data_IF_936893849096
#
_entry.id   IF_936893849096
#
_cell.length_a   1.000
_cell.length_b   1.000
_cell.length_c   1.000
_cell.angle_alpha   90.00
_cell.angle_beta   90.00
_cell.angle_gamma   90.00
#
_symmetry.space_group_name_H-M   'P 1'
#
loop_
_entity.id
_entity.type
_entity.pdbx_description
1 polymer ?
#
# COMPACT_ATOMS: atom_id res chain seq x y z
N UNK A 1 18.65 -11.91 -13.64
CA UNK A 1 18.27 -12.84 -14.24
C UNK A 1 17.48 -13.99 -13.65
N UNK A 2 16.44 -13.38 -13.65
CA UNK A 2 15.31 -14.32 -13.19
C UNK A 2 14.69 -16.06 -14.11
N UNK A 3 15.28 -16.65 -13.90
CA UNK A 3 14.60 -18.07 -15.07
C UNK A 3 13.46 -18.20 -14.13
N UNK A 4 12.59 -18.34 -15.21
CA UNK A 4 10.88 -18.33 -14.53
C UNK A 4 10.89 -19.32 -14.13
N UNK A 5 10.55 -19.01 -12.45
CA UNK A 5 10.12 -20.18 -10.93
C UNK A 5 8.76 -19.97 -11.25
N UNK A 6 8.52 -21.01 -10.26
CA UNK A 6 7.42 -21.31 -9.79
C UNK A 6 7.03 -20.01 -9.18
N UNK A 7 6.61 -19.08 -9.14
CA UNK A 7 6.17 -18.23 -7.89
C UNK A 7 5.46 -18.94 -6.90
N UNK A 8 5.74 -18.94 -6.20
CA UNK A 8 5.09 -19.52 -4.81
C UNK A 8 3.81 -18.84 -4.03
N UNK A 9 2.54 -19.35 -3.88
CA UNK A 9 1.81 -18.87 -3.36
C UNK A 9 1.57 -18.75 -1.65
N UNK A 10 1.76 -17.51 -1.47
CA UNK A 10 1.53 -17.50 0.31
C UNK A 10 0.56 -17.37 1.24
N UNK A 11 -0.37 -16.43 0.49
CA UNK A 11 -2.23 -16.38 0.89
C UNK A 11 -2.87 -16.62 -0.65
N UNK A 12 -4.03 -17.32 -0.73
CA UNK A 12 -4.63 -16.99 -1.39
C UNK A 12 -5.97 -17.52 -1.08
N UNK A 13 -6.73 -16.11 -1.66
CA UNK A 13 -8.23 -15.58 -1.15
C UNK A 13 -9.15 -16.52 -2.17
N UNK A 14 -10.39 -16.73 -1.63
CA UNK A 14 -11.36 -17.35 -2.74
C UNK A 14 -12.96 -17.17 -2.22
N UNK A 15 -13.32 -16.59 -3.65
CA UNK A 15 -14.63 -16.31 -2.84
C UNK A 15 -14.84 -15.76 -1.54
N UNK A 16 -13.92 -14.90 -0.98
CA UNK A 16 -14.27 -13.99 0.48
C UNK A 16 -15.58 -12.99 0.82
N UNK A 17 -16.32 -13.58 1.90
CA UNK A 17 -17.60 -12.58 1.90
C UNK A 17 -17.76 -12.22 3.92
N UNK A 18 -18.26 -11.00 4.06
CA UNK A 18 -18.50 -10.88 4.82
C UNK A 18 -19.44 -9.46 4.87
N UNK A 19 -20.23 -9.74 5.66
CA UNK A 19 -21.63 -8.67 6.16
C UNK A 19 -21.87 -8.63 7.74
N UNK A 20 -22.94 -7.44 7.37
CA UNK A 20 -23.00 -6.69 8.34
C UNK A 20 -24.51 -5.93 8.06
N UNK A 21 -25.69 -7.41 8.57
CA UNK A 21 -27.18 -6.75 8.00
C UNK A 21 -26.94 -7.11 6.43
N UNK A 22 -27.47 -5.29 6.38
CA UNK A 22 -27.36 -5.14 4.36
C UNK A 22 -26.44 -4.80 4.16
N UNK A 23 -25.00 -4.32 4.93
CA UNK A 23 -23.60 -3.88 4.60
C UNK A 23 -23.17 -4.85 3.89
N UNK A 24 -22.60 -5.10 2.79
CA UNK A 24 -21.78 -5.96 2.16
C UNK A 24 -20.34 -5.83 2.28
N UNK A 25 -19.60 -5.73 3.46
CA UNK A 25 -18.67 -5.02 3.63
C UNK A 25 -17.09 -5.99 2.97
N UNK A 26 -17.23 -7.19 2.43
CA UNK A 26 -16.82 -7.92 1.46
C UNK A 26 -17.94 -9.17 0.45
N UNK A 27 -17.13 -8.59 -0.46
CA UNK A 27 -18.44 -9.19 -1.27
C UNK A 27 -17.98 -10.03 -2.69
N UNK A 28 -17.73 -11.31 -2.32
CA UNK A 28 -16.61 -12.10 -2.97
C UNK A 28 -15.49 -12.33 -3.58
N UNK A 29 -14.65 -11.66 -2.92
CA UNK A 29 -13.24 -11.12 -3.34
C UNK A 29 -12.21 -12.41 -3.86
N UNK A 30 -11.69 -12.35 -4.17
CA UNK A 30 -10.19 -13.62 -4.68
C UNK A 30 -9.51 -13.06 -5.29
N UNK A 31 -7.65 -13.32 -4.63
CA UNK A 31 -7.03 -12.68 -5.05
C UNK A 31 -5.79 -13.73 -4.29
N UNK A 32 -4.25 -13.53 -4.91
CA UNK A 32 -3.22 -14.41 -4.28
C UNK A 32 -2.55 -13.41 -4.18
N UNK A 33 -1.50 -13.52 -3.15
CA UNK A 33 -0.27 -12.98 -3.00
C UNK A 33 0.90 -14.16 -2.94
N UNK A 34 1.79 -13.50 -4.21
CA UNK A 34 3.14 -14.08 -4.23
C UNK A 34 4.24 -13.81 -3.07
N UNK A 35 4.82 -14.80 -2.78
CA UNK A 35 6.03 -15.25 -1.87
C UNK A 35 7.12 -14.02 -1.95
N UNK A 36 7.69 -13.01 -1.09
CA UNK A 36 8.14 -11.95 -1.34
C UNK A 36 8.25 -11.14 -2.47
N UNK A 37 6.58 -10.96 -2.65
CA UNK A 37 6.22 -9.36 -2.74
C UNK A 37 5.75 -8.36 -1.80
N UNK A 38 5.22 -7.49 -2.41
CA UNK A 38 4.41 -6.43 -1.52
C UNK A 38 3.16 -6.70 -2.67
N UNK A 39 2.00 -6.94 -2.16
CA UNK A 39 0.46 -6.59 -2.37
C UNK A 39 0.11 -5.53 -1.81
N UNK A 40 -0.77 -4.89 -2.48
CA UNK A 40 -1.67 -3.86 -2.14
C UNK A 40 -2.87 -4.12 -2.06
N UNK A 41 -4.05 -3.94 -1.15
CA UNK A 41 -5.24 -3.28 -1.47
C UNK A 41 -5.43 -2.22 -0.94
N UNK A 42 -5.81 -1.77 -2.06
CA UNK A 42 -6.08 -0.18 -2.54
C UNK A 42 -7.55 0.11 -2.24
N UNK A 43 -7.98 1.26 -1.90
CA UNK A 43 -9.11 1.99 -2.12
C UNK A 43 -9.85 2.77 -0.86
N UNK A 44 -10.91 3.50 -1.36
CA UNK A 44 -11.16 4.44 -0.38
C UNK A 44 -11.71 4.12 1.25
N UNK A 45 -12.16 5.10 2.00
CA UNK A 45 -12.54 4.62 3.41
C UNK A 45 -13.59 4.13 3.12
N UNK A 46 -14.34 2.38 3.86
CA UNK A 46 -15.42 1.82 3.96
C UNK A 46 -15.05 0.67 2.70
N UNK A 47 -14.74 0.88 1.51
CA UNK A 47 -14.53 0.08 0.38
C UNK A 47 -14.26 -1.32 1.16
N UNK A 48 -13.89 -1.67 2.31
CA UNK A 48 -13.52 -3.22 2.99
C UNK A 48 -12.41 -3.46 3.14
N UNK A 49 -11.18 -2.84 3.01
CA UNK A 49 -9.94 -3.27 3.05
C UNK A 49 -9.51 -3.65 4.72
N UNK A 50 -10.10 -3.10 6.11
CA UNK A 50 -9.81 -3.48 7.10
C UNK A 50 -10.50 -4.67 7.42
N UNK A 51 -11.67 -4.57 6.74
CA UNK A 51 -12.48 -5.70 7.31
C UNK A 51 -11.74 -7.19 6.53
N UNK A 52 -11.24 -7.14 5.43
CA UNK A 52 -10.39 -7.91 4.61
C UNK A 52 -9.76 -8.42 5.51
N UNK A 53 -8.16 -7.52 5.81
CA UNK A 53 -7.65 -7.86 6.86
C UNK A 53 -7.33 -8.15 8.40
N UNK A 54 -8.46 -7.86 8.55
CA UNK A 54 -8.70 -8.54 10.19
C UNK A 54 -9.29 -9.83 9.96
N UNK A 55 -9.67 -9.75 8.89
CA UNK A 55 -10.19 -11.68 8.53
C UNK A 55 -9.13 -12.66 8.75
N UNK A 56 -8.36 -12.04 7.64
CA UNK A 56 -6.70 -12.40 7.10
C UNK A 56 -5.94 -12.75 8.33
N UNK A 57 -6.25 -11.33 9.31
CA UNK A 57 -5.04 -11.79 10.64
C UNK A 57 -5.68 -12.49 11.56
N UNK A 58 -7.30 -13.49 11.58
CA UNK A 58 -7.71 -14.12 12.23
C UNK A 58 -8.55 -13.03 13.95
N UNK A 59 -8.50 -12.27 13.60
CA UNK A 59 -9.37 -11.29 14.14
C UNK A 59 -10.87 -10.88 13.97
N UNK A 60 -11.14 -11.36 12.83
CA UNK A 60 -12.64 -11.19 12.52
C UNK A 60 -12.85 -12.42 12.07
N UNK A 61 -14.16 -13.02 11.94
CA UNK A 61 -14.75 -14.63 10.89
C UNK A 61 -15.13 -13.82 10.14
N UNK A 62 -14.89 -14.43 8.76
CA UNK A 62 -15.48 -14.55 7.30
C UNK A 62 -16.89 -15.25 7.70
N UNK A 63 -17.94 -15.24 6.68
CA UNK A 63 -19.00 -15.36 6.42
C UNK A 63 -19.23 -16.60 5.59
N UNK A 64 -18.49 -16.43 4.69
CA UNK A 64 -18.20 -17.62 3.49
C UNK A 64 -16.92 -17.21 2.60
N UNK A 65 -16.23 -18.44 1.66
CA UNK A 65 -15.17 -18.18 1.21
C UNK A 65 -14.05 -19.69 2.18
N UNK A 66 -12.64 -18.94 1.47
CA UNK A 66 -11.64 -19.92 1.59
C UNK A 66 -10.53 -18.85 1.36
N UNK A 67 -9.66 -19.38 2.70
CA UNK A 67 -8.76 -18.67 2.97
C UNK A 67 -7.30 -19.97 2.83
N UNK A 68 -6.18 -19.71 2.09
CA UNK A 68 -5.15 -20.23 1.99
C UNK A 68 -3.69 -19.59 2.83
N UNK A 69 -3.28 -20.12 3.70
CA UNK A 69 -1.85 -19.72 3.79
C UNK A 69 -0.67 -20.96 4.16
N UNK A 70 0.48 -20.68 3.14
CA UNK A 70 1.55 -21.69 2.98
C UNK A 70 0.98 -22.41 2.25
N UNK A 71 0.09 -22.59 1.16
CA UNK A 71 -0.64 -23.77 0.64
C UNK A 71 -1.52 -24.35 1.36
N UNK A 72 -1.87 -24.34 2.44
CA UNK A 72 -3.24 -25.06 3.73
C UNK A 72 -4.18 -24.22 3.37
N UNK A 73 -5.51 -24.56 3.19
CA UNK A 73 -6.15 -24.11 3.66
C UNK A 73 -6.70 -24.15 5.31
N UNK A 74 -6.97 -23.21 5.38
CA UNK A 74 -6.95 -22.92 7.22
C UNK A 74 -8.75 -22.19 7.63
N UNK A 75 -8.91 -22.43 8.40
CA UNK A 75 -10.63 -22.34 8.61
C UNK A 75 -10.08 -21.24 9.73
N UNK A 76 -9.56 -21.27 10.77
CA UNK A 76 -8.68 -20.27 11.64
C UNK A 76 -7.35 -20.30 11.59
N UNK A 77 -6.74 -19.65 12.35
CA UNK A 77 -5.06 -19.10 12.41
C UNK A 77 -4.80 -20.20 13.90
N UNK A 78 -3.73 -21.04 13.10
CA UNK A 78 -3.32 -21.97 14.79
C UNK A 78 -2.24 -21.26 15.01
N UNK A 79 -1.64 -21.65 15.62
CA UNK A 79 0.21 -21.43 16.40
C UNK A 79 1.17 -21.07 15.48
N UNK A 80 1.32 -22.25 14.99
CA UNK A 80 2.12 -22.77 13.96
C UNK A 80 1.99 -21.68 12.63
N UNK A 81 1.06 -21.10 11.90
CA UNK A 81 0.72 -20.06 11.25
C UNK A 81 1.09 -18.95 11.53
N UNK A 82 0.62 -18.30 13.19
CA UNK A 82 0.39 -17.18 13.89
C UNK A 82 2.50 -16.99 14.01
N UNK A 83 2.98 -17.75 14.25
CA UNK A 83 4.40 -17.59 13.99
C UNK A 83 5.10 -16.91 13.10
N UNK A 84 4.19 -17.35 11.62
CA UNK A 84 4.62 -17.06 10.50
C UNK A 84 4.90 -15.67 10.07
N UNK A 85 3.45 -15.48 10.62
CA UNK A 85 2.59 -13.72 10.37
C UNK A 85 3.37 -12.57 11.45
N UNK A 86 3.54 -11.85 10.91
CA UNK A 86 3.33 -10.46 11.41
C UNK A 86 2.29 -9.45 11.75
N UNK A 87 1.92 -8.36 12.49
CA UNK A 87 0.36 -7.99 12.37
C UNK A 87 0.87 -6.46 12.66
N UNK A 88 0.51 -5.51 11.76
CA UNK A 88 0.86 -4.28 11.98
C UNK A 88 -0.86 -3.39 12.27
N UNK A 89 -1.78 -3.24 13.29
CA UNK A 89 -2.97 -2.98 13.22
C UNK A 89 -2.93 -1.39 13.11
N UNK A 90 -4.66 -1.19 12.48
CA UNK A 90 -4.83 0.47 11.80
C UNK A 90 -4.72 1.23 13.56
N UNK A 91 -4.77 0.72 15.00
CA UNK A 91 -4.98 1.13 16.01
C UNK A 91 -3.96 0.49 16.28
N UNK A 92 -2.56 0.42 16.88
CA UNK A 92 -1.62 -0.31 17.77
C UNK A 92 -1.84 0.45 19.29
N UNK A 93 -2.59 -0.58 20.40
CA UNK A 93 -2.33 -0.32 21.79
C UNK A 93 -1.22 -0.79 22.19
N UNK A 94 -0.24 -0.32 22.93
CA UNK A 94 0.85 -0.68 23.74
C UNK A 94 0.74 -0.67 24.98
N UNK A 95 1.39 -1.16 26.42
CA UNK A 95 2.00 -0.42 27.62
C UNK A 95 2.30 0.49 27.83
N UNK A 96 1.94 1.64 28.28
CA UNK A 96 2.16 3.19 28.20
C UNK A 96 3.36 3.04 28.90
N UNK A 97 3.23 2.37 30.42
CA UNK A 97 4.81 2.06 30.90
C UNK A 97 5.73 1.78 31.19
N UNK A 98 5.76 0.71 29.81
CA UNK A 98 6.93 0.57 29.14
C UNK A 98 7.83 1.36 28.37
N UNK A 99 9.04 1.07 28.39
CA UNK A 99 9.87 2.01 27.13
C UNK A 99 10.01 0.96 25.75
N UNK A 100 10.25 2.04 24.78
CA UNK A 100 10.24 1.02 23.68
C UNK A 100 11.08 -0.29 23.74
N UNK A 101 12.37 -0.37 23.83
CA UNK A 101 13.39 -1.83 23.90
C UNK A 101 12.42 -2.69 25.06
N UNK A 102 11.09 -1.94 25.70
CA UNK A 102 10.90 -3.40 27.31
C UNK A 102 9.92 -3.91 25.90
N UNK A 103 9.20 -3.02 25.42
CA UNK A 103 8.24 -3.48 24.50
C UNK A 103 8.57 -4.43 23.73
N UNK A 104 9.94 -4.18 22.52
CA UNK A 104 10.28 -4.72 21.58
C UNK A 104 10.35 -6.22 22.07
N UNK A 105 11.41 -6.05 23.93
CA UNK A 105 12.20 -7.07 24.19
C UNK A 105 10.57 -8.10 24.87
N UNK A 106 9.52 -7.79 25.32
CA UNK A 106 8.38 -8.12 25.25
C UNK A 106 7.48 -8.98 24.14
N UNK A 107 6.75 -8.39 23.11
CA UNK A 107 6.79 -9.28 21.74
C UNK A 107 7.45 -9.80 21.34
N UNK A 108 9.10 -10.16 21.18
CA UNK A 108 9.92 -10.40 20.58
C UNK A 108 9.79 -12.22 21.98
N UNK A 109 9.92 -12.06 23.00
CA UNK A 109 9.72 -12.81 24.28
C UNK A 109 8.25 -14.09 23.59
N UNK A 110 7.10 -13.40 23.45
CA UNK A 110 6.11 -14.06 23.12
C UNK A 110 6.15 -14.66 21.95
N UNK A 111 7.25 -14.52 20.85
CA UNK A 111 6.83 -15.74 19.60
C UNK A 111 8.27 -16.62 20.08
N UNK A 112 9.21 -16.25 21.02
CA UNK A 112 10.09 -17.63 21.46
C UNK A 112 11.73 -17.17 20.28
N UNK A 113 11.58 -16.24 19.23
CA UNK A 113 12.68 -16.28 18.48
C UNK A 113 12.02 -15.21 17.77
N UNK A 114 13.18 -14.54 16.91
CA UNK A 114 13.11 -13.29 16.48
C UNK A 114 14.16 -12.87 15.57
N UNK A 115 13.90 -11.46 15.16
CA UNK A 115 15.52 -10.43 14.78
C UNK A 115 15.81 -9.52 16.27
N UNK A 116 17.07 -9.71 15.70
CA UNK A 116 17.78 -9.34 17.08
C UNK A 116 17.46 -7.85 17.29
N UNK A 117 17.64 -7.18 18.68
CA UNK A 117 16.55 -5.95 19.26
C UNK A 117 17.50 -4.94 18.44
N UNK A 118 19.19 -5.12 18.64
CA UNK A 118 20.00 -3.72 18.25
C UNK A 118 19.27 -3.46 16.94
N UNK A 119 19.20 -4.82 15.51
CA UNK A 119 18.53 -4.44 14.19
C UNK A 119 17.37 -4.28 13.90
N UNK A 120 16.52 -4.47 14.95
CA UNK A 120 15.51 -3.56 14.79
C UNK A 120 15.85 -1.94 15.49
N UNK A 121 16.12 -2.22 16.04
CA UNK A 121 16.42 -0.13 17.00
C UNK A 121 17.24 0.65 15.98
N UNK A 122 18.23 -0.19 15.61
CA UNK A 122 18.64 0.48 13.56
C UNK A 122 17.84 0.75 13.03
N UNK A 123 17.21 -0.52 12.09
CA UNK A 123 16.30 -0.36 11.30
C UNK A 123 15.49 0.70 11.26
N UNK A 124 14.84 0.34 12.33
CA UNK A 124 13.58 1.48 12.51
C UNK A 124 13.90 2.83 12.93
N UNK A 125 15.03 3.63 13.26
CA UNK A 125 15.73 4.58 13.83
C UNK A 125 15.83 5.08 15.03
N UNK A 126 15.43 3.97 16.32
CA UNK A 126 14.76 4.31 17.37
C UNK A 126 16.15 4.42 18.18
N UNK A 127 17.25 4.46 18.22
CA UNK A 127 18.28 4.57 19.28
C UNK A 127 17.81 5.55 19.96
N UNK A 128 17.64 6.96 19.79
CA UNK A 128 17.30 8.23 20.58
C UNK A 128 15.72 7.80 21.23
N UNK A 129 15.18 6.67 21.31
CA UNK A 129 13.94 6.72 21.81
C UNK A 129 13.63 5.69 22.53
N UNK A 130 14.90 4.51 22.56
CA UNK A 130 14.90 2.75 22.93
C UNK A 130 14.76 3.04 24.31
N UNK A 131 14.57 4.14 25.19
CA UNK A 131 14.57 4.04 26.47
C UNK A 131 13.46 4.63 26.93
N UNK A 132 12.96 5.67 25.86
CA UNK A 132 11.32 6.34 25.86
C UNK A 132 10.05 5.74 26.42
N UNK A 133 9.11 6.20 27.69
CA UNK A 133 8.15 5.31 27.87
C UNK A 133 7.52 5.66 26.33
N UNK A 134 6.18 4.50 26.46
CA UNK A 134 5.36 4.78 25.12
C UNK A 134 4.47 5.65 25.33
N UNK A 135 3.73 5.74 26.21
CA UNK A 135 3.13 7.12 26.34
C UNK A 135 3.50 8.83 26.06
N UNK A 136 5.40 8.66 25.85
CA UNK A 136 5.75 9.79 25.26
C UNK A 136 6.04 10.10 23.83
N UNK A 137 5.57 8.65 23.18
CA UNK A 137 6.05 8.95 21.75
C UNK A 137 5.03 9.74 20.97
N UNK A 138 5.68 10.77 20.35
CA UNK A 138 5.08 11.09 19.17
C UNK A 138 4.02 10.05 17.92
N UNK A 139 2.81 10.37 17.44
CA UNK A 139 2.36 9.16 16.68
C UNK A 139 3.02 8.89 15.92
N UNK A 140 3.99 9.36 15.41
CA UNK A 140 4.82 8.68 13.95
C UNK A 140 6.18 8.00 14.64
N UNK A 141 6.31 8.33 16.17
CA UNK A 141 7.17 7.15 16.79
C UNK A 141 6.14 6.45 17.24
N UNK A 142 5.20 6.10 17.62
CA UNK A 142 4.55 5.12 18.17
C UNK A 142 3.84 4.05 16.77
N UNK A 143 3.86 5.03 15.70
CA UNK A 143 3.77 4.26 14.21
C UNK A 143 4.83 3.57 14.17
N UNK A 144 5.98 3.81 13.97
CA UNK A 144 7.20 2.68 13.60
C UNK A 144 7.15 1.99 14.83
N UNK A 145 7.34 2.40 15.93
CA UNK A 145 7.42 1.00 17.01
C UNK A 145 6.32 -0.36 16.72
N UNK A 146 4.92 0.15 16.34
CA UNK A 146 4.25 -0.65 15.73
C UNK A 146 4.83 -1.81 14.32
N UNK A 147 5.11 -0.85 13.33
CA UNK A 147 6.08 -1.62 12.31
C UNK A 147 6.45 -2.41 12.89
N UNK A 148 7.81 -1.86 13.67
CA UNK A 148 8.77 -2.78 14.29
C UNK A 148 8.07 -3.94 14.55
N UNK A 149 7.11 -4.07 15.72
CA UNK A 149 6.60 -4.89 16.52
C UNK A 149 5.95 -5.88 15.68
N UNK A 150 5.78 -5.57 14.07
CA UNK A 150 5.36 -6.91 13.25
C UNK A 150 6.12 -7.44 13.09
N UNK A 151 7.65 -6.92 12.47
CA UNK A 151 8.45 -7.63 12.35
C UNK A 151 9.61 -8.33 13.14
N UNK A 152 8.55 -8.14 14.16
CA UNK A 152 10.14 -9.06 15.13
C UNK A 152 10.19 -10.02 15.40
N UNK A 153 9.22 -11.46 15.01
CA UNK A 153 9.11 -12.55 15.00
C UNK A 153 10.00 -13.28 13.98
N UNK A 154 10.49 -11.85 12.95
CA UNK A 154 10.97 -12.56 11.52
C UNK A 154 10.10 -12.93 10.66
N UNK A 155 8.67 -12.88 10.45
CA UNK A 155 7.68 -13.32 9.59
C UNK A 155 8.27 -13.70 7.96
N UNK A 156 7.37 -14.54 7.83
CA UNK A 156 7.37 -14.70 5.91
C UNK A 156 6.17 -13.90 5.54
N UNK A 157 5.06 -13.37 5.91
CA UNK A 157 4.13 -12.43 5.47
C UNK A 157 3.85 -11.76 6.87
N UNK A 158 4.37 -10.17 6.52
CA UNK A 158 3.61 -9.04 7.26
C UNK A 158 2.05 -8.13 6.82
N UNK A 159 1.33 -8.14 7.39
CA UNK A 159 0.19 -7.39 7.18
C UNK A 159 0.29 -5.99 8.24
N UNK A 160 0.02 -5.50 7.11
CA UNK A 160 0.33 -3.76 7.49
C UNK A 160 -0.98 -3.00 7.16
N UNK A 161 -1.74 -2.57 8.24
CA UNK A 161 -2.86 -2.18 7.71
C UNK A 161 -2.81 -0.40 8.00
N UNK A 162 -2.88 0.15 6.73
CA UNK A 162 -2.76 1.90 6.79
C UNK A 162 -0.97 2.13 7.58
N UNK A 163 -0.18 1.78 7.47
CA UNK A 163 0.87 1.88 8.47
C UNK A 163 1.34 3.57 8.02
N UNK A 164 1.10 4.38 7.24
CA UNK A 164 1.48 5.28 7.22
C UNK A 164 0.59 6.58 7.20
N UNK A 165 -0.87 6.06 7.90
CA UNK A 165 -1.97 7.05 7.72
C UNK A 165 -1.40 8.45 9.13
N UNK A 166 -1.64 9.50 8.79
CA UNK A 166 -1.46 10.20 9.57
C UNK A 166 -0.23 10.95 9.83
N UNK A 167 0.94 10.30 9.26
CA UNK A 167 2.35 10.57 9.14
C UNK A 167 2.86 11.81 7.98
N UNK A 168 3.89 12.63 8.76
CA UNK A 168 4.29 13.46 8.04
C UNK A 168 4.96 12.88 6.73
N UNK A 169 5.75 13.62 5.63
CA UNK A 169 6.22 13.13 4.46
C UNK A 169 7.37 12.03 5.23
N UNK A 170 8.25 12.77 5.59
CA UNK A 170 9.45 12.31 6.02
C UNK A 170 9.18 10.56 6.69
N UNK A 171 8.26 10.88 8.09
CA UNK A 171 8.41 9.59 8.97
C UNK A 171 7.38 8.41 7.92
N UNK A 172 6.61 9.11 6.73
CA UNK A 172 5.99 8.10 5.84
C UNK A 172 7.38 7.59 5.04
N UNK A 173 8.24 8.20 4.49
CA UNK A 173 9.22 7.68 3.66
C UNK A 173 10.16 6.67 4.15
N UNK A 174 10.45 6.98 5.79
CA UNK A 174 10.92 5.80 6.86
C UNK A 174 10.63 4.53 6.88
N UNK A 175 9.07 4.54 6.93
CA UNK A 175 8.18 3.31 6.99
C UNK A 175 8.32 2.78 5.58
N UNK A 176 8.46 3.23 4.08
CA UNK A 176 8.71 2.88 2.88
C UNK A 176 9.84 1.75 2.49
N UNK A 177 11.14 2.66 3.35
CA UNK A 177 12.48 2.29 3.02
C UNK A 177 12.34 1.00 4.05
N UNK A 178 11.78 0.52 5.01
CA UNK A 178 11.88 -0.39 5.79
C UNK A 178 10.79 -1.15 5.14
N UNK A 179 9.73 -1.12 4.33
CA UNK A 179 9.37 -2.11 3.65
C UNK A 179 9.80 -2.89 2.34
N UNK A 180 11.05 -2.09 2.09
CA UNK A 180 11.32 -2.49 0.67
C UNK A 180 12.73 -3.22 1.10
N UNK A 181 13.15 -2.44 2.44
CA UNK A 181 14.14 -3.39 3.35
C UNK A 181 13.97 -4.77 3.21
N UNK A 182 12.63 -5.40 3.76
CA UNK A 182 12.18 -6.60 4.27
C UNK A 182 11.74 -7.29 3.06
N UNK A 183 11.29 -6.65 2.13
CA UNK A 183 11.39 -6.99 0.49
C UNK A 183 12.29 -7.60 0.16
N UNK A 184 13.29 -6.68 -0.17
CA UNK A 184 14.66 -7.06 -0.74
C UNK A 184 15.46 -8.55 0.05
N UNK A 185 14.79 -8.89 1.30
CA UNK A 185 15.44 -9.74 2.44
C UNK A 185 14.22 -11.12 2.35
N UNK A 186 13.09 -11.00 1.05
CA UNK A 186 12.48 -12.30 0.65
C UNK A 186 11.23 -12.48 1.55
N UNK A 187 10.67 -11.65 2.12
CA UNK A 187 9.51 -11.07 2.96
C UNK A 187 8.33 -10.30 1.92
N UNK A 188 7.01 -11.30 2.80
CA UNK A 188 5.94 -10.75 1.97
C UNK A 188 5.29 -9.76 2.60
N UNK A 189 4.82 -8.75 2.15
CA UNK A 189 4.49 -7.75 2.63
C UNK A 189 2.98 -7.77 2.01
N UNK A 190 1.79 -7.75 2.97
CA UNK A 190 0.14 -7.23 2.62
C UNK A 190 0.10 -6.06 3.06
N UNK A 191 -0.29 -5.07 2.33
CA UNK A 191 -0.19 -3.43 2.52
C UNK A 191 -1.60 -3.39 2.20
N UNK A 192 -2.59 -2.64 3.45
CA UNK A 192 -3.41 -1.46 2.94
C UNK A 192 -3.06 -0.36 2.79
N UNK A 193 -3.68 0.28 2.20
CA UNK A 193 -3.83 2.02 1.79
C UNK A 193 -4.92 2.68 1.35
N UNK A 194 -4.92 3.71 1.59
CA UNK A 194 -5.50 5.04 0.17
C UNK A 194 -4.78 5.86 -0.10
N UNK A 195 -3.74 5.62 0.27
CA UNK A 195 -2.96 6.38 -0.96
C UNK A 195 -2.01 5.80 -1.54
N UNK A 196 -2.99 6.05 -3.23
CA UNK A 196 -2.60 5.82 -4.47
C UNK A 196 -0.42 5.81 -4.42
N UNK A 197 -0.10 7.09 -4.09
CA UNK A 197 1.66 7.37 -3.86
C UNK A 197 2.52 5.61 -3.27
N UNK A 198 1.61 5.63 -2.04
CA UNK A 198 2.18 4.52 -1.38
C UNK A 198 1.97 3.14 -2.33
N UNK A 199 0.86 2.93 -2.83
CA UNK A 199 0.61 1.51 -3.54
C UNK A 199 1.22 1.59 -4.87
N UNK A 200 1.65 2.64 -5.92
CA UNK A 200 2.49 2.76 -6.89
C UNK A 200 4.12 2.52 -6.68
N UNK A 201 4.19 3.21 -5.71
CA UNK A 201 6.06 3.06 -5.23
C UNK A 201 6.36 1.85 -4.71
N UNK A 202 5.28 0.98 -3.78
CA UNK A 202 6.24 -0.02 -3.09
C UNK A 202 5.87 -1.18 -3.61
N UNK A 203 4.00 -1.62 -4.50
CA UNK A 203 3.44 -2.52 -4.92
C UNK A 203 4.21 -3.41 -6.04
N UNK A 204 4.56 -4.63 -5.74
CA UNK A 204 4.66 -5.68 -7.24
C UNK A 204 3.30 -5.64 -7.56
N UNK A 205 2.05 -6.28 -6.80
CA UNK A 205 0.69 -6.23 -7.22
C UNK A 205 -0.66 -5.00 -6.42
N UNK A 206 -1.10 -5.09 -6.88
CA UNK A 206 -2.29 -4.13 -6.63
C UNK A 206 -4.35 -4.77 -6.82
N UNK A 207 -4.63 -4.93 -5.77
CA UNK A 207 -5.83 -5.00 -5.65
C UNK A 207 -6.61 -3.19 -5.68
N UNK A 208 -7.31 -3.39 -6.67
CA UNK A 208 -8.15 -1.79 -6.46
C UNK A 208 -9.52 -2.39 -5.60
N UNK A 209 -9.98 -2.02 -4.44
CA UNK A 209 -11.22 -2.38 -4.21
C UNK A 209 -12.48 -1.29 -3.69
N UNK A 210 -13.29 -1.28 -4.09
CA UNK A 210 -14.44 -0.82 -3.55
C UNK A 210 -15.72 -1.15 -3.68
N UNK A 211 -17.05 -0.83 -2.66
CA UNK A 211 -17.63 -1.01 -2.29
C UNK A 211 -17.68 -2.82 -1.91
N UNK A 212 -16.93 -3.23 -1.27
CA UNK A 212 -16.93 -5.11 -0.90
C UNK A 212 -16.34 -5.71 -1.89
N UNK A 213 -15.76 -5.09 -3.24
CA UNK A 213 -15.51 -5.74 -4.11
C UNK A 213 -14.07 -5.50 -5.15
N UNK A 214 -13.28 -6.60 -5.86
CA UNK A 214 -12.24 -5.87 -6.35
C UNK A 214 -12.89 -5.49 -7.69
N UNK A 215 -11.93 -4.22 -8.28
CA UNK A 215 -12.75 -3.64 -9.36
C UNK A 215 -11.70 -3.69 -10.45
N UNK A 216 -10.42 -3.69 -10.01
CA UNK A 216 -9.36 -3.74 -10.56
C UNK A 216 -8.03 -4.36 -9.92
N UNK A 217 -7.12 -5.35 -10.54
CA UNK A 217 -5.94 -5.63 -10.72
C UNK A 217 -4.88 -5.90 -10.86
N UNK A 218 -3.63 -6.03 -10.73
CA UNK A 218 -2.67 -5.96 -11.54
C UNK A 218 -1.45 -5.43 -11.33
N UNK A 219 -0.51 -5.15 -11.77
CA UNK A 219 1.11 -4.18 -11.01
C UNK A 219 0.57 -2.68 -11.58
N UNK A 220 1.18 -1.40 -10.83
CA UNK A 220 0.85 -0.57 -10.78
C UNK A 220 0.93 -0.02 -12.18
N UNK A 221 2.11 -0.29 -12.66
CA UNK A 221 2.42 -0.15 -14.10
C UNK A 221 1.16 -0.74 -14.96
N UNK A 222 1.14 -2.03 -14.96
CA UNK A 222 -0.12 -2.74 -15.91
C UNK A 222 -1.24 -1.67 -15.88
N UNK A 223 -2.17 -1.46 -14.57
CA UNK A 223 -2.83 -0.97 -14.54
C UNK A 223 -2.95 0.65 -15.39
N UNK A 224 -1.97 1.29 -14.82
CA UNK A 224 -1.74 2.44 -15.51
C UNK A 224 -2.04 2.27 -17.20
N UNK A 225 -0.99 1.77 -17.63
CA UNK A 225 -1.07 1.50 -18.98
C UNK A 225 -2.53 0.50 -19.71
N UNK A 226 -3.08 0.10 -18.94
CA UNK A 226 -4.10 -0.57 -19.28
C UNK A 226 -5.43 0.21 -19.47
N UNK A 227 -5.63 1.08 -18.31
CA UNK A 227 -6.29 2.50 -18.44
C UNK A 227 -6.77 3.29 -19.88
N UNK A 228 -5.55 3.43 -20.56
CA UNK A 228 -5.86 4.25 -21.70
C UNK A 228 -5.93 5.82 -21.12
N UNK A 229 -5.25 6.07 -20.20
CA UNK A 229 -5.28 7.28 -19.74
C UNK A 229 -4.08 8.21 -20.25
N UNK A 230 -4.09 9.01 -21.14
CA UNK A 230 -2.77 9.77 -21.60
C UNK A 230 -1.84 10.99 -20.83
N UNK A 231 -0.89 11.11 -21.24
CA UNK A 231 0.15 12.10 -20.38
C UNK A 231 -0.91 13.54 -20.99
N UNK A 232 -1.09 14.28 -19.87
CA UNK A 232 -1.28 15.67 -19.66
C UNK A 232 0.23 16.48 -20.01
N UNK A 233 -0.20 17.27 -20.80
CA UNK A 233 0.88 18.44 -21.02
C UNK A 233 0.57 19.97 -20.95
N UNK A 234 0.47 20.42 -20.14
CA UNK A 234 -0.21 22.24 -19.69
C UNK A 234 0.84 22.99 -19.82
N UNK A 235 0.68 24.10 -20.75
CA UNK A 235 1.76 25.18 -20.75
C UNK A 235 1.07 26.47 -21.03
N UNK A 236 1.68 27.56 -21.06
CA UNK A 236 0.99 28.87 -20.96
C UNK A 236 1.89 29.67 -22.30
N UNK A 237 0.91 30.22 -23.30
CA UNK A 237 1.21 30.64 -24.61
C UNK A 237 0.32 32.08 -24.71
N UNK A 238 1.16 33.45 -24.92
CA UNK A 238 0.19 34.70 -25.25
C UNK A 238 -0.25 34.26 -27.06
N UNK A 239 0.35 33.72 -27.85
CA UNK A 239 -0.21 32.97 -28.81
C UNK A 239 -1.08 31.93 -28.91
N UNK A 240 -1.96 32.75 -30.06
CA UNK A 240 -2.98 31.00 -30.35
C UNK A 240 -1.96 29.91 -31.04
N UNK A 241 -1.81 29.05 -30.00
CA UNK A 241 -1.64 27.55 -30.07
C UNK A 241 -2.48 26.86 -30.86
N UNK A 242 -2.11 26.23 -32.37
CA UNK A 242 -2.76 25.71 -33.37
C UNK A 242 -2.54 24.02 -32.75
N UNK A 243 -3.25 23.86 -31.65
CA UNK A 243 -3.32 22.00 -31.14
C UNK A 243 -4.76 21.64 -30.62
N UNK A 244 -4.59 20.47 -30.87
CA UNK A 244 -5.79 19.34 -30.00
C UNK A 244 -5.70 19.96 -28.56
N UNK A 245 -6.39 21.16 -27.60
CA UNK A 245 -6.70 20.70 -26.66
C UNK A 245 -8.01 20.64 -26.05
N UNK A 246 -7.65 20.04 -24.25
CA UNK A 246 -8.59 19.76 -23.64
C UNK A 246 -9.19 21.00 -23.20
N UNK A 247 -8.43 21.75 -22.53
CA UNK A 247 -8.89 23.21 -21.98
C UNK A 247 -7.98 24.44 -22.40
N UNK A 248 -8.92 25.43 -22.38
CA UNK A 248 -7.50 26.67 -23.18
C UNK A 248 -8.41 27.99 -22.30
N UNK A 249 -7.86 28.74 -20.85
CA UNK A 249 -7.85 29.61 -20.66
C UNK A 249 -7.21 30.54 -20.20
N UNK A 250 -7.61 32.11 -20.57
CA UNK A 250 -6.49 33.21 -20.39
C UNK A 250 -5.40 32.77 -21.03
N UNK A 251 -4.90 32.23 -21.79
CA UNK A 251 -3.40 31.74 -22.58
C UNK A 251 -2.70 30.33 -21.73
N UNK A 252 -3.48 29.81 -20.55
CA UNK A 252 -3.24 28.67 -20.50
C UNK A 252 -3.88 27.19 -21.23
N UNK A 253 -3.38 26.49 -21.48
CA UNK A 253 -3.69 25.34 -22.61
C UNK A 253 -3.17 24.15 -21.65
N UNK A 254 -4.13 23.39 -21.97
CA UNK A 254 -3.86 21.64 -21.42
C UNK A 254 -4.31 21.01 -22.41
N UNK A 255 -3.29 19.58 -22.78
CA UNK A 255 -3.23 18.84 -23.60
C UNK A 255 -2.87 17.20 -23.46
N UNK A 256 -3.49 16.66 -23.91
CA UNK A 256 -3.70 15.30 -23.49
C UNK A 256 -3.03 14.35 -24.87
N UNK A 257 -2.40 13.59 -24.66
CA UNK A 257 -1.33 13.33 -25.51
C UNK A 257 -0.83 11.81 -25.46
N UNK A 258 -0.32 10.77 -26.24
CA UNK A 258 0.53 9.72 -26.31
C UNK A 258 1.98 10.14 -26.71
N UNK A 259 2.22 11.18 -27.06
CA UNK A 259 3.67 11.47 -27.32
C UNK A 259 3.91 12.58 -26.88
N UNK A 260 4.17 12.98 -25.30
CA UNK A 260 4.37 13.89 -25.16
C UNK A 260 5.71 14.67 -25.79
N UNK A 261 6.62 14.11 -25.74
CA UNK A 261 7.82 14.31 -26.47
C UNK A 261 8.15 14.98 -27.39
N UNK A 262 7.15 14.53 -28.88
CA UNK A 262 7.05 15.41 -29.84
C UNK A 262 6.33 16.50 -29.73
N UNK A 263 5.27 16.65 -29.08
CA UNK A 263 4.43 17.81 -28.91
C UNK A 263 5.11 18.58 -28.31
N UNK A 264 6.01 18.19 -27.23
CA UNK A 264 6.91 19.43 -26.75
C UNK A 264 7.69 19.77 -27.53
N UNK A 265 8.77 19.76 -28.72
CA UNK A 265 9.16 19.65 -29.71
C UNK A 265 8.55 20.42 -30.67
N UNK A 266 7.31 20.31 -30.94
CA UNK A 266 6.47 20.80 -31.61
C UNK A 266 5.89 22.45 -31.10
N UNK A 267 5.34 22.59 -29.73
CA UNK A 267 5.56 23.50 -28.98
C UNK A 267 6.71 24.55 -28.73
N UNK A 268 7.79 24.26 -28.56
CA UNK A 268 8.96 24.96 -28.62
C UNK A 268 9.68 25.51 -30.26
N UNK A 269 9.21 24.69 -31.15
CA UNK A 269 9.92 24.99 -32.65
C UNK A 269 9.35 26.48 -32.87
N UNK A 270 7.51 26.09 -32.64
CA UNK A 270 6.53 26.81 -33.26
C UNK A 270 5.78 28.14 -32.63
N UNK A 271 6.04 28.23 -31.43
CA UNK A 271 5.39 29.19 -30.64
C UNK A 271 6.17 29.33 -29.28
N UNK A 272 5.82 30.24 -28.62
CA UNK A 272 6.39 31.50 -27.31
C UNK A 272 5.49 30.40 -26.30
N UNK A 273 6.22 29.56 -25.84
CA UNK A 273 5.52 28.87 -24.84
C UNK A 273 6.37 29.01 -23.46
N UNK A 274 5.41 28.91 -22.32
CA UNK A 274 6.30 28.83 -21.18
C UNK A 274 5.37 28.13 -19.97
N UNK A 275 6.27 27.63 -18.94
CA UNK A 275 5.59 27.33 -17.51
C UNK A 275 5.00 25.52 -18.35
N UNK A 276 5.89 25.13 -19.16
CA UNK A 276 5.83 23.58 -19.50
C UNK A 276 5.61 22.36 -18.14
N UNK A 277 4.06 21.93 -17.86
CA UNK A 277 4.16 20.71 -17.08
C UNK A 277 3.84 19.44 -18.00
N UNK A 278 4.59 18.09 -17.28
CA UNK A 278 4.19 17.13 -17.86
C UNK A 278 3.46 16.29 -16.66
N UNK A 279 2.47 15.66 -16.77
CA UNK A 279 1.66 15.00 -15.68
C UNK A 279 1.45 13.68 -16.16
N UNK A 280 2.51 12.51 -15.88
CA UNK A 280 1.46 11.15 -16.86
C UNK A 280 0.86 11.00 -15.68
N UNK A 281 0.10 10.14 -16.28
CA UNK A 281 -0.96 9.02 -15.38
C UNK A 281 -0.62 8.27 -14.24
N UNK A 282 -1.16 8.24 -13.18
CA UNK A 282 -0.98 7.51 -11.96
C UNK A 282 -1.90 6.72 -11.83
N UNK A 283 -1.71 6.05 -10.13
CA UNK A 283 -3.11 5.20 -9.38
C UNK A 283 -4.06 5.88 -9.30
N UNK A 284 -4.18 6.78 -8.87
CA UNK A 284 -5.02 7.99 -8.84
C UNK A 284 -6.20 8.01 -9.82
N UNK A 285 -5.31 8.75 -10.79
CA UNK A 285 -5.56 9.01 -12.18
C UNK A 285 -6.94 7.44 -12.61
N UNK A 286 -5.88 6.51 -12.66
CA UNK A 286 -6.76 5.40 -12.77
C UNK A 286 -8.14 4.73 -12.04
N UNK A 287 -8.12 5.23 -10.67
CA UNK A 287 -9.36 4.67 -9.58
C UNK A 287 -10.41 5.70 -9.84
N UNK A 288 -10.13 7.01 -10.52
CA UNK A 288 -10.87 8.59 -10.78
C UNK A 288 -11.86 7.85 -11.73
N UNK A 289 -11.50 7.07 -13.21
CA UNK A 289 -11.85 6.77 -14.25
C UNK A 289 -12.20 5.35 -13.74
N UNK A 290 -11.95 4.61 -13.10
CA UNK A 290 -13.21 3.30 -12.82
C UNK A 290 -13.91 4.00 -11.85
N UNK A 291 -14.28 4.76 -10.79
CA UNK A 291 -15.27 5.49 -9.99
C UNK A 291 -15.66 5.97 -10.06
N UNK A 292 -15.31 7.19 -10.83
CA UNK A 292 -16.08 8.49 -11.33
C UNK A 292 -16.34 9.29 -10.39
N UNK A 293 -15.29 9.04 -8.65
CA UNK A 293 -15.30 9.80 -7.21
C UNK A 293 -13.95 9.66 -7.00
N UNK A 294 -13.27 11.02 -6.77
CA UNK A 294 -12.33 11.38 -5.98
C UNK A 294 -12.33 10.23 -4.93
N UNK A 295 -11.05 10.34 -4.14
CA UNK A 295 -10.69 9.32 -2.84
C UNK A 295 -10.87 9.97 -1.55
N UNK A 296 -11.22 11.20 -1.58
CA UNK A 296 -10.92 12.20 -0.38
C UNK A 296 -12.62 12.74 -0.49
N UNK A 297 -13.86 11.95 -0.80
CA UNK A 297 -14.70 12.38 -0.89
C UNK A 297 -15.69 10.88 -0.42
#
# INVERSE_FOLDING_TARGET
MFKGGIRLEILKVVNLKKYYGDVKAVDGISFTVERGTVFSLLGPNGAGKTTTVEILEGLRKKDEGEIYYFGEKKESLDSETKRKIGVCLQKSAFFDNLTVLETLKLFRGLYGKGLKLSEVVDLFQMEKIERRRVKTLSGGQLQRLAVAVAFINDPEIVFLDEPTTGLDPQARRQIWSVIEHFKNQGKTIFLTTHYMEEAEKLSDHVCIMDHGKIIAEGSPSSLINSSGLKTVVEFDSDQNVDVKYLEKKDGHYVVETDTPEDLIKELLRRWNVSNIVIRKPNLEDVFLKLTGRDLRE
#
